data_IF_755007622057
#
_entry.id   IF_755007622057
#
_cell.length_a   1.000
_cell.length_b   1.000
_cell.length_c   1.000
_cell.angle_alpha   90.00
_cell.angle_beta   90.00
_cell.angle_gamma   90.00
#
_symmetry.space_group_name_H-M   'P 1'
#
loop_
_entity.id
_entity.type
_entity.pdbx_description
1 polymer ?
#
# COMPACT_ATOMS: atom_id res chain seq x y z
N UNK A 1 3.75 6.09 -80.23
CA UNK A 1 2.15 6.42 -80.13
C UNK A 1 1.46 4.92 -79.33
N UNK A 2 0.98 5.43 -78.36
CA UNK A 2 0.35 4.46 -77.18
C UNK A 2 -1.55 3.71 -78.16
N UNK A 3 -1.25 2.26 -78.21
CA UNK A 3 -2.39 1.93 -78.96
C UNK A 3 -3.77 1.95 -77.93
N UNK A 4 -4.77 2.28 -78.39
CA UNK A 4 -5.68 1.89 -77.51
C UNK A 4 -6.13 1.17 -76.21
N UNK A 5 -4.91 -0.36 -76.26
CA UNK A 5 -5.02 -1.52 -75.96
C UNK A 5 -4.06 -1.41 -74.59
N UNK A 6 -3.05 -0.60 -74.79
CA UNK A 6 -2.13 0.08 -73.94
C UNK A 6 -2.81 0.67 -72.89
N UNK A 7 -3.59 1.62 -73.22
CA UNK A 7 -4.15 2.34 -72.15
C UNK A 7 -5.38 2.05 -71.40
N UNK A 8 -6.21 1.34 -72.05
CA UNK A 8 -7.03 0.02 -71.07
C UNK A 8 -6.33 -0.98 -70.46
N UNK A 9 -5.17 -1.47 -70.51
CA UNK A 9 -4.22 -2.61 -69.81
C UNK A 9 -4.17 -1.52 -68.81
N UNK A 10 -3.21 -0.55 -69.06
CA UNK A 10 -2.86 0.57 -68.14
C UNK A 10 -3.77 1.31 -66.87
N UNK A 11 -4.74 1.23 -67.02
CA UNK A 11 -6.21 1.75 -66.54
C UNK A 11 -6.78 0.75 -65.81
N UNK A 12 -7.33 -0.70 -66.57
CA UNK A 12 -6.93 -2.20 -65.71
C UNK A 12 -5.88 -2.26 -64.65
N UNK A 13 -4.86 -1.96 -64.53
CA UNK A 13 -3.68 -1.94 -63.41
C UNK A 13 -4.07 -1.23 -62.59
N UNK A 14 -4.01 0.01 -62.89
CA UNK A 14 -4.41 1.39 -61.54
C UNK A 14 -5.95 1.06 -60.82
N UNK A 15 -6.75 0.27 -61.85
CA UNK A 15 -8.02 -0.05 -60.62
C UNK A 15 -7.42 -1.16 -59.84
N UNK A 16 -6.83 -1.96 -60.21
CA UNK A 16 -6.72 -3.84 -59.85
C UNK A 16 -5.44 -3.15 -58.35
N UNK A 17 -4.73 -2.14 -58.40
CA UNK A 17 -3.60 -1.75 -57.54
C UNK A 17 -4.72 -0.62 -56.21
N UNK A 18 -5.34 0.00 -56.51
CA UNK A 18 -6.37 0.91 -55.96
C UNK A 18 -7.31 0.05 -55.30
N UNK A 19 -8.12 -1.15 -55.94
CA UNK A 19 -8.93 -2.40 -55.07
C UNK A 19 -8.14 -3.08 -54.19
N UNK A 20 -6.75 -3.42 -54.26
CA UNK A 20 -5.75 -4.06 -53.42
C UNK A 20 -5.56 -3.46 -52.21
N UNK A 21 -4.80 -2.02 -52.52
CA UNK A 21 -4.96 -0.42 -51.44
C UNK A 21 -5.79 -0.61 -50.53
N UNK A 22 -7.63 -0.36 -51.29
CA UNK A 22 -8.16 -0.48 -50.48
C UNK A 22 -8.77 -1.53 -49.23
N UNK A 23 -8.64 -3.01 -49.97
CA UNK A 23 -8.64 -3.74 -49.29
C UNK A 23 -7.58 -4.08 -48.33
N UNK A 24 -6.40 -3.84 -48.61
CA UNK A 24 -5.51 -3.82 -47.19
C UNK A 24 -5.89 -3.01 -45.83
N UNK A 25 -6.22 -1.48 -46.28
CA UNK A 25 -6.70 -0.50 -45.05
C UNK A 25 -7.96 -0.74 -44.15
N UNK A 26 -9.45 -1.78 -44.93
CA UNK A 26 -10.02 -2.01 -44.38
C UNK A 26 -9.66 -3.57 -43.08
N UNK A 27 -8.74 -4.03 -43.89
CA UNK A 27 -8.26 -5.09 -43.24
C UNK A 27 -7.24 -4.84 -42.01
N UNK A 28 -6.73 -3.61 -42.00
CA UNK A 28 -5.60 -2.81 -40.78
C UNK A 28 -6.72 -2.43 -39.93
N UNK A 29 -7.82 -1.90 -40.36
CA UNK A 29 -8.97 -1.62 -39.28
C UNK A 29 -9.67 -2.40 -38.44
N UNK A 30 -10.12 -3.54 -38.82
CA UNK A 30 -10.91 -4.64 -38.20
C UNK A 30 -9.69 -5.19 -37.14
N UNK A 31 -8.17 -5.21 -37.57
CA UNK A 31 -7.38 -6.25 -36.64
C UNK A 31 -7.42 -5.15 -35.61
N UNK A 32 -6.99 -3.72 -35.81
CA UNK A 32 -6.89 -2.76 -34.83
C UNK A 32 -8.05 -2.13 -34.01
N UNK A 33 -9.16 -2.94 -34.34
CA UNK A 33 -10.76 -2.52 -33.76
C UNK A 33 -10.64 -3.58 -32.79
N UNK A 34 -10.08 -4.71 -32.78
CA UNK A 34 -10.33 -6.49 -32.16
C UNK A 34 -9.15 -6.17 -31.20
N UNK A 35 -7.56 -5.58 -31.89
CA UNK A 35 -7.09 -5.40 -30.39
C UNK A 35 -6.81 -4.32 -29.37
N UNK A 36 -7.82 -3.59 -29.87
CA UNK A 36 -8.72 -2.80 -28.87
C UNK A 36 -9.29 -3.10 -27.69
N UNK A 37 -10.33 -3.74 -28.78
CA UNK A 37 -11.35 -4.73 -27.57
C UNK A 37 -10.91 -6.14 -26.78
N UNK A 38 -9.63 -6.54 -27.23
CA UNK A 38 -9.29 -7.10 -26.52
C UNK A 38 -8.53 -7.00 -25.51
N UNK A 39 -7.85 -5.82 -25.43
CA UNK A 39 -6.89 -5.12 -24.15
C UNK A 39 -7.96 -5.01 -23.19
N UNK A 40 -9.06 -3.75 -23.68
CA UNK A 40 -9.91 -3.78 -22.29
C UNK A 40 -10.63 -5.10 -21.66
N UNK A 41 -11.23 -5.89 -22.55
CA UNK A 41 -11.87 -7.25 -21.92
C UNK A 41 -10.59 -7.60 -21.16
N UNK A 42 -9.05 -7.39 -21.42
CA UNK A 42 -8.26 -8.49 -21.00
C UNK A 42 -7.76 -7.63 -19.01
N UNK A 43 -7.76 -6.45 -19.41
CA UNK A 43 -7.25 -5.32 -18.05
C UNK A 43 -8.99 -5.48 -17.46
N UNK A 44 -9.95 -5.80 -17.70
CA UNK A 44 -10.86 -6.27 -17.01
C UNK A 44 -10.95 -7.41 -16.22
N UNK A 45 -10.87 -8.01 -17.10
CA UNK A 45 -10.76 -9.95 -16.23
C UNK A 45 -9.33 -9.95 -15.46
N UNK A 46 -8.30 -8.98 -15.56
CA UNK A 46 -7.25 -8.80 -14.67
C UNK A 46 -7.51 -8.09 -13.36
N UNK A 47 -8.07 -7.12 -13.30
CA UNK A 47 -8.70 -6.35 -12.19
C UNK A 47 -9.74 -7.16 -11.32
N UNK A 48 -10.21 -7.62 -11.90
CA UNK A 48 -11.54 -8.87 -11.51
C UNK A 48 -10.43 -9.99 -10.92
N UNK A 49 -9.84 -10.57 -11.55
CA UNK A 49 -9.05 -11.61 -11.04
C UNK A 49 -8.22 -11.26 -9.40
N UNK A 50 -7.25 -10.16 -9.40
CA UNK A 50 -6.74 -9.65 -9.10
C UNK A 50 -7.45 -9.53 -7.51
N UNK A 51 -8.95 -8.39 -7.83
CA UNK A 51 -10.02 -8.81 -6.69
C UNK A 51 -10.09 -9.84 -6.08
N UNK A 52 -10.69 -10.81 -6.85
CA UNK A 52 -11.12 -12.45 -6.09
C UNK A 52 -9.73 -13.25 -5.45
N UNK A 53 -8.80 -12.85 -6.12
CA UNK A 53 -7.51 -13.34 -4.92
C UNK A 53 -7.10 -11.91 -3.86
N UNK A 54 -7.56 -10.83 -3.66
CA UNK A 54 -7.38 -10.27 -2.25
C UNK A 54 -8.39 -10.92 -1.75
N UNK A 55 -9.58 -11.61 -2.07
CA UNK A 55 -10.47 -11.75 -1.18
C UNK A 55 -10.28 -13.05 -0.73
N UNK A 56 -9.64 -13.97 -1.76
CA UNK A 56 -9.35 -15.22 -0.91
C UNK A 56 -8.24 -15.32 0.12
N UNK A 57 -7.30 -14.16 -0.01
CA UNK A 57 -6.30 -14.21 0.98
C UNK A 57 -6.61 -13.50 1.97
N UNK A 58 -7.51 -12.34 2.15
CA UNK A 58 -8.19 -12.17 2.92
C UNK A 58 -8.91 -13.17 3.94
N UNK A 59 -9.50 -14.29 3.27
CA UNK A 59 -10.62 -15.39 4.15
C UNK A 59 -9.18 -16.53 4.46
N UNK A 60 -7.78 -16.43 4.13
CA UNK A 60 -6.97 -17.15 4.46
C UNK A 60 -6.46 -16.71 5.93
N UNK A 61 -6.15 -15.35 5.94
CA UNK A 61 -5.64 -14.54 7.12
C UNK A 61 -6.51 -14.68 8.72
N UNK A 62 -6.28 -15.85 8.91
CA UNK A 62 -6.78 -16.52 10.58
C UNK A 62 -5.85 -16.57 11.29
N UNK A 63 -5.91 -15.09 12.17
CA UNK A 63 -4.54 -14.86 13.32
C UNK A 63 -5.10 -15.84 14.50
N UNK A 64 -4.80 -16.88 15.06
CA UNK A 64 -5.03 -18.05 15.89
C UNK A 64 -5.02 -17.22 17.09
N UNK A 65 -4.20 -16.82 17.18
CA UNK A 65 -3.61 -16.17 18.68
C UNK A 65 -2.71 -15.22 18.44
N UNK A 66 -3.12 -13.84 19.45
CA UNK A 66 -2.12 -12.58 19.74
C UNK A 66 -0.63 -12.72 19.22
N UNK A 67 -0.36 -13.60 19.74
CA UNK A 67 1.62 -13.75 19.45
C UNK A 67 1.44 -13.67 17.95
N UNK A 68 0.32 -14.61 16.51
CA UNK A 68 0.61 -14.77 15.74
C UNK A 68 0.60 -12.90 14.95
N UNK A 69 -0.04 -12.27 15.59
CA UNK A 69 -0.84 -11.81 15.22
C UNK A 69 1.02 -10.09 15.46
N UNK A 70 1.01 -10.21 16.97
CA UNK A 70 2.60 -9.48 17.26
C UNK A 70 3.78 -9.75 16.26
N UNK A 71 4.03 -11.49 15.88
CA UNK A 71 5.12 -11.64 14.69
C UNK A 71 4.59 -11.47 13.65
N UNK A 72 3.55 -10.77 13.18
CA UNK A 72 3.20 -10.52 11.72
C UNK A 72 3.28 -8.83 11.92
N UNK A 73 3.11 -8.07 12.78
CA UNK A 73 3.71 -6.78 13.03
C UNK A 73 5.20 -6.92 13.21
N UNK A 74 5.93 -7.33 13.84
CA UNK A 74 7.65 -7.62 13.57
C UNK A 74 8.26 -7.88 12.26
N UNK A 75 7.57 -8.73 11.57
CA UNK A 75 8.16 -9.06 10.26
C UNK A 75 7.66 -7.90 9.73
N UNK A 76 7.04 -7.28 9.30
CA UNK A 76 6.14 -6.36 8.76
C UNK A 76 7.31 -4.49 8.95
N UNK A 77 7.31 -5.16 10.57
CA UNK A 77 8.59 -3.77 10.66
C UNK A 77 9.98 -3.63 10.62
N UNK A 78 10.51 -5.26 10.61
CA UNK A 78 11.50 -5.89 9.89
C UNK A 78 12.00 -5.50 8.52
N UNK A 79 11.35 -5.62 7.75
CA UNK A 79 10.56 -5.63 6.05
C UNK A 79 10.88 -4.48 5.75
N UNK A 80 9.83 -3.16 6.29
CA UNK A 80 9.57 -1.69 5.68
C UNK A 80 11.05 -1.16 6.44
N UNK A 81 11.90 -1.08 8.08
CA UNK A 81 12.55 -0.40 8.26
C UNK A 81 14.28 -1.06 8.28
N UNK A 82 14.06 -2.52 7.84
CA UNK A 82 15.27 -3.36 7.45
C UNK A 82 15.70 -3.29 8.86
N UNK A 83 15.44 -3.14 10.66
CA UNK A 83 15.77 -3.09 11.72
C UNK A 83 14.38 -4.31 12.75
N UNK A 84 15.55 -5.18 13.05
CA UNK A 84 14.51 -6.30 13.65
C UNK A 84 14.21 -5.52 14.90
N UNK A 85 12.83 -5.19 14.93
CA UNK A 85 12.03 -4.57 16.73
C UNK A 85 11.47 -5.92 17.28
N UNK A 86 11.60 -6.17 18.16
CA UNK A 86 11.43 -7.24 19.62
C UNK A 86 10.31 -6.75 20.16
N UNK A 87 9.47 -6.49 19.61
CA UNK A 87 7.45 -5.94 20.61
C UNK A 87 7.40 -7.21 20.96
N UNK A 88 6.80 -6.94 21.80
CA UNK A 88 5.96 -7.67 22.90
C UNK A 88 4.40 -7.67 23.56
N UNK A 89 4.42 -6.28 23.12
CA UNK A 89 3.29 -6.39 23.72
C UNK A 89 2.20 -5.41 22.22
N UNK A 90 1.05 -5.72 22.10
CA UNK A 90 0.54 -4.96 20.82
C UNK A 90 -0.77 -4.26 21.87
N UNK A 91 -1.72 -3.42 21.38
CA UNK A 91 -2.68 -2.62 21.67
C UNK A 91 -3.50 -1.63 20.78
N UNK A 92 -4.69 -2.08 20.16
CA UNK A 92 -5.44 -1.56 19.52
C UNK A 92 -5.45 0.15 19.94
N UNK A 93 -5.73 1.03 19.07
CA UNK A 93 -6.27 2.65 19.43
C UNK A 93 -7.80 2.54 18.73
N UNK A 94 -8.60 2.36 19.09
CA UNK A 94 -9.74 2.39 18.09
C UNK A 94 -10.73 3.82 18.72
N UNK A 95 -10.83 4.23 17.45
CA UNK A 95 -10.83 6.13 17.35
C UNK A 95 -11.65 6.51 16.03
N UNK A 96 -11.54 7.53 15.84
CA UNK A 96 -11.69 7.92 14.46
C UNK A 96 -10.37 7.97 13.28
N UNK A 97 -9.24 7.52 14.16
CA UNK A 97 -8.04 7.75 13.03
C UNK A 97 -7.87 6.37 13.64
N UNK A 98 -8.30 4.71 13.42
CA UNK A 98 -7.47 3.61 13.89
C UNK A 98 -6.30 3.44 13.99
N UNK A 99 -5.49 3.28 14.76
CA UNK A 99 -4.20 2.76 14.97
C UNK A 99 -3.71 0.99 15.45
N UNK A 100 -2.70 0.31 15.14
CA UNK A 100 -2.29 -0.85 15.52
C UNK A 100 -0.96 -0.07 16.72
N UNK A 101 -0.81 -0.39 17.41
CA UNK A 101 0.44 -0.03 18.34
C UNK A 101 0.83 -1.46 18.50
N UNK A 102 2.39 -1.54 18.35
CA UNK A 102 3.27 -2.41 19.09
C UNK A 102 4.39 -1.98 20.05
N UNK A 103 4.98 -2.43 21.10
CA UNK A 103 5.67 -1.78 21.97
C UNK A 103 6.50 -2.97 22.62
N UNK A 104 7.85 -2.51 22.15
CA UNK A 104 9.60 -3.56 22.85
C UNK A 104 8.98 -3.05 24.39
N UNK A 105 10.54 -4.18 25.03
CA UNK A 105 10.65 -4.18 26.14
C UNK A 105 11.55 -2.83 26.57
N UNK A 106 11.92 -2.26 25.69
CA UNK A 106 12.63 -1.08 25.81
C UNK A 106 11.90 -0.08 25.80
N UNK A 107 10.62 0.13 25.73
CA UNK A 107 10.15 1.63 25.32
C UNK A 107 9.57 1.67 24.35
N UNK A 108 10.48 1.07 23.18
CA UNK A 108 10.20 1.60 21.46
C UNK A 108 8.81 1.20 21.34
N UNK A 109 7.92 2.10 20.52
CA UNK A 109 7.02 1.85 20.50
C UNK A 109 6.78 2.35 18.62
N UNK A 110 5.99 1.33 17.68
CA UNK A 110 5.69 1.37 16.45
C UNK A 110 4.36 1.38 16.19
N UNK A 111 3.68 2.28 15.08
CA UNK A 111 2.12 2.57 15.50
C UNK A 111 1.96 2.18 13.59
N UNK A 112 1.55 1.48 13.60
CA UNK A 112 0.61 1.18 12.16
C UNK A 112 -0.57 1.88 11.82
N UNK A 113 -0.64 2.64 11.09
CA UNK A 113 -1.97 3.42 10.66
C UNK A 113 -2.18 3.62 9.38
N UNK A 114 -3.81 3.65 8.75
CA UNK A 114 -3.91 4.00 7.82
C UNK A 114 -3.97 5.31 7.26
N UNK A 115 -3.78 6.45 7.98
CA UNK A 115 -3.49 7.69 7.63
C UNK A 115 -2.31 8.69 9.15
N UNK A 116 -1.04 7.78 8.74
CA UNK A 116 -0.30 8.48 8.98
C UNK A 116 -0.12 10.38 9.64
N UNK A 117 -0.96 11.37 8.53
CA UNK A 117 -1.05 13.03 9.16
C UNK A 117 -1.75 13.11 9.88
N UNK A 118 -3.03 11.99 9.69
CA UNK A 118 -4.08 12.78 10.42
C UNK A 118 -4.35 12.06 12.15
N UNK A 119 -3.40 10.70 12.46
CA UNK A 119 -3.14 10.07 13.36
C UNK A 119 -2.08 11.19 14.44
N UNK A 120 -1.01 11.77 13.52
CA UNK A 120 -0.20 12.60 13.62
C UNK A 120 -0.39 13.94 14.44
N UNK A 121 -1.76 14.42 13.65
CA UNK A 121 -2.42 15.85 14.07
C UNK A 121 -3.41 15.77 15.38
N UNK A 122 -3.83 14.22 15.21
CA UNK A 122 -4.92 14.42 16.35
C UNK A 122 -3.69 13.78 18.04
N UNK A 123 -2.43 13.32 17.31
CA UNK A 123 -1.85 12.90 18.67
C UNK A 123 0.02 14.24 18.22
N UNK A 124 -0.21 15.20 18.80
CA UNK A 124 0.96 16.05 18.84
C UNK A 124 2.32 15.60 19.32
N UNK A 125 2.05 15.03 21.05
CA UNK A 125 2.82 14.63 21.40
C UNK A 125 3.84 13.81 21.30
N UNK A 126 3.03 12.59 20.46
CA UNK A 126 3.70 11.85 19.29
C UNK A 126 4.45 11.91 18.47
N UNK A 127 4.09 13.13 17.57
CA UNK A 127 4.78 13.75 16.17
C UNK A 127 5.90 14.17 16.82
N UNK A 128 5.92 14.72 18.07
CA UNK A 128 7.56 14.95 18.32
C UNK A 128 8.42 13.87 18.30
N UNK A 129 7.91 12.98 18.94
CA UNK A 129 8.91 11.66 18.64
C UNK A 129 8.83 11.05 17.69
N UNK A 130 8.71 11.49 16.90
CA UNK A 130 8.91 10.28 15.32
C UNK A 130 10.29 10.48 14.76
N UNK A 131 10.47 9.56 15.29
CA UNK A 131 12.13 8.84 14.39
C UNK A 131 11.91 8.66 13.14
N UNK A 132 10.70 8.07 12.35
CA UNK A 132 10.34 7.57 11.10
C UNK A 132 9.57 6.95 10.64
N UNK A 133 8.90 7.74 9.40
CA UNK A 133 8.00 7.51 9.12
C UNK A 133 7.94 7.02 8.06
N UNK A 134 7.62 5.93 7.81
CA UNK A 134 7.46 4.71 6.57
C UNK A 134 6.13 3.77 6.11
N UNK A 135 6.23 4.75 4.49
CA UNK A 135 4.77 3.86 3.59
C UNK A 135 5.01 2.28 4.04
N UNK A 136 4.05 1.71 4.00
CA UNK A 136 3.70 0.37 3.85
C UNK A 136 3.10 -0.38 2.17
N UNK A 137 4.58 -0.55 1.91
CA UNK A 137 3.52 -0.81 0.44
C UNK A 137 4.11 -2.04 0.12
N UNK A 138 3.60 -2.69 -0.93
CA UNK A 138 3.09 -4.29 -1.33
C UNK A 138 4.52 -4.87 -1.72
N UNK A 139 5.15 -3.56 -2.66
CA UNK A 139 6.43 -4.09 -2.90
C UNK A 139 7.85 -4.32 -1.82
N UNK A 140 7.52 -3.77 -0.34
CA UNK A 140 8.32 -3.88 0.46
C UNK A 140 8.40 -4.91 1.69
N UNK A 141 6.99 -5.08 1.52
CA UNK A 141 6.58 -6.46 2.68
C UNK A 141 5.93 -7.90 2.59
N UNK A 142 5.74 -7.40 0.89
CA UNK A 142 4.74 -8.48 0.38
C UNK A 142 3.43 -8.23 -0.12
N UNK A 143 3.06 -8.70 -1.47
CA UNK A 143 1.96 -7.89 -2.19
C UNK A 143 0.35 -7.94 -1.34
N UNK A 144 0.47 -8.73 -0.52
CA UNK A 144 -0.76 -8.62 0.46
C UNK A 144 -0.74 -8.12 1.94
N UNK A 145 0.43 -7.32 2.22
CA UNK A 145 0.89 -6.79 3.48
C UNK A 145 -0.69 -5.88 4.04
N UNK A 146 -1.18 -5.12 3.19
CA UNK A 146 -2.42 -3.96 3.22
C UNK A 146 -3.40 -5.10 3.96
N UNK A 147 -3.62 -5.85 3.22
CA UNK A 147 -4.82 -6.94 3.79
C UNK A 147 -4.87 -7.54 5.08
N UNK A 148 -3.27 -8.15 4.95
CA UNK A 148 -2.92 -9.00 6.36
C UNK A 148 -2.97 -7.48 7.63
N UNK A 149 -2.27 -6.85 7.24
CA UNK A 149 -3.07 -5.57 8.24
C UNK A 149 -4.47 -5.21 8.82
N UNK A 150 -5.34 -5.55 7.47
CA UNK A 150 -6.87 -5.02 8.00
C UNK A 150 -7.19 -5.91 8.42
N UNK A 151 -6.94 -7.61 7.78
CA UNK A 151 -7.28 -8.25 8.67
C UNK A 151 -6.58 -8.45 10.28
N UNK A 152 -5.78 -8.55 10.48
CA UNK A 152 -5.72 -8.08 11.67
C UNK A 152 -5.96 -7.11 12.54
N UNK A 153 -6.35 -6.04 12.25
CA UNK A 153 -6.97 -4.83 12.91
C UNK A 153 -8.24 -5.44 13.10
N UNK A 154 -9.17 -5.98 12.11
CA UNK A 154 -10.74 -6.41 12.19
C UNK A 154 -10.87 -7.52 13.15
N UNK A 155 -9.95 -8.49 13.28
CA UNK A 155 -9.45 -9.64 14.48
C UNK A 155 -9.52 -8.78 15.46
N UNK A 156 -8.62 -7.83 15.96
CA UNK A 156 -8.51 -6.89 17.33
C UNK A 156 -9.74 -6.09 17.50
N UNK A 157 -10.45 -5.88 16.61
CA UNK A 157 -12.04 -5.17 17.06
C UNK A 157 -12.25 -4.07 16.10
N UNK A 158 -11.25 -3.75 15.29
CA UNK A 158 -11.28 -2.61 14.14
C UNK A 158 -12.68 -2.47 13.52
N UNK A 159 -13.54 -2.21 13.55
CA UNK A 159 -14.55 -2.57 12.43
C UNK A 159 -15.04 -1.08 11.78
N UNK A 160 -14.02 -0.41 11.41
CA UNK A 160 -14.17 0.36 10.40
C UNK A 160 -12.63 1.45 10.17
N UNK A 161 -12.01 0.53 9.63
CA UNK A 161 -10.78 0.80 8.73
C UNK A 161 -11.31 1.55 7.62
N UNK A 162 -10.88 2.95 6.78
CA UNK A 162 -10.76 3.95 5.86
C UNK A 162 -10.32 3.11 4.85
N UNK A 163 -11.53 2.38 3.74
CA UNK A 163 -10.58 1.52 2.34
C UNK A 163 -9.84 2.38 2.00
N UNK A 164 -8.58 2.71 2.82
CA UNK A 164 -7.12 3.51 2.79
C UNK A 164 -6.02 2.55 1.70
N UNK A 165 -5.59 2.72 0.34
CA UNK A 165 -4.93 1.55 -0.21
C UNK A 165 -3.57 1.73 0.87
N UNK A 166 -3.43 2.69 1.65
CA UNK A 166 -1.73 2.78 1.97
C UNK A 166 -2.13 2.63 3.48
N UNK A 167 -1.32 2.05 4.19
CA UNK A 167 -1.17 1.93 5.57
C UNK A 167 0.66 2.81 5.59
N UNK A 168 0.85 3.17 6.92
CA UNK A 168 1.90 3.61 7.46
C UNK A 168 2.50 2.98 8.57
N UNK A 169 4.16 2.81 8.88
CA UNK A 169 4.51 2.52 9.77
C UNK A 169 5.45 3.82 10.33
N UNK A 170 5.21 4.34 11.82
CA UNK A 170 5.33 4.98 12.63
C UNK A 170 6.30 4.48 13.69
N UNK A 171 7.62 4.85 13.43
CA UNK A 171 8.66 4.44 14.16
C UNK A 171 8.84 5.87 15.34
N UNK A 172 8.63 5.62 17.12
CA UNK A 172 8.66 6.61 17.59
C UNK A 172 10.01 6.28 18.46
N UNK A 173 10.94 7.64 18.91
CA UNK A 173 11.86 7.79 20.00
C UNK A 173 11.29 7.14 21.51
N UNK A 174 12.09 6.80 21.82
CA UNK A 174 11.74 6.52 23.41
C UNK A 174 11.26 7.93 24.30
N UNK A 175 10.10 7.48 25.09
CA UNK A 175 10.01 9.01 25.96
C UNK A 175 11.15 9.49 26.77
N UNK A 176 12.21 10.20 26.56
CA UNK A 176 13.16 11.22 27.34
C UNK A 176 11.94 11.47 28.01
N UNK A 177 12.10 10.81 29.59
CA UNK A 177 12.07 11.40 30.78
C UNK A 177 13.18 12.38 31.35
N UNK A 178 11.95 13.71 31.15
CA UNK A 178 12.21 14.69 31.31
C UNK A 178 12.21 14.72 33.07
N UNK A 179 13.10 14.87 33.43
CA UNK A 179 12.87 14.90 35.18
C UNK A 179 12.15 16.47 35.27
N UNK A 180 11.35 16.70 35.85
CA UNK A 180 10.46 17.67 36.10
C UNK A 180 11.83 18.92 37.11
N UNK A 181 12.34 19.48 36.58
CA UNK A 181 13.58 20.83 36.86
C UNK A 181 13.18 20.89 38.62
N UNK A 182 12.45 20.76 39.02
CA UNK A 182 11.66 20.90 40.12
C UNK A 182 12.10 20.27 41.56
N UNK A 183 13.18 19.14 41.29
CA UNK A 183 14.15 18.56 42.35
C UNK A 183 15.05 18.55 42.45
N UNK A 184 15.51 20.18 41.81
CA UNK A 184 16.70 20.69 41.68
C UNK A 184 17.32 21.87 42.90
N UNK A 185 15.80 22.43 43.48
CA UNK A 185 15.82 23.32 44.73
C UNK A 185 15.70 22.88 45.89
N UNK A 186 15.68 21.04 46.00
CA UNK A 186 15.28 20.97 47.30
C UNK A 186 16.88 20.61 48.08
N UNK A 187 18.49 20.23 47.08
CA UNK A 187 19.54 19.83 47.71
C UNK A 187 20.07 20.77 48.02
N UNK A 188 19.94 22.75 47.87
CA UNK A 188 20.07 23.38 48.52
C UNK A 188 19.88 23.76 49.85
N UNK A 189 18.25 22.90 50.17
CA UNK A 189 17.67 23.09 52.00
C UNK A 189 18.16 22.35 52.78
N UNK A 190 19.02 21.04 52.59
CA UNK A 190 19.54 20.38 53.50
C UNK A 190 20.57 20.55 54.17
N UNK A 191 21.54 21.14 53.41
CA UNK A 191 22.85 22.03 53.82
C UNK A 191 23.26 23.18 54.83
N UNK A 192 21.93 23.15 55.68
CA UNK A 192 22.07 24.09 56.62
C UNK A 192 21.52 24.09 58.06
N UNK A 193 21.59 22.89 58.54
CA UNK A 193 21.56 22.43 59.88
C UNK A 193 23.16 22.15 60.97
#
# INVERSE_FOLDING_TARGET
>A
MFTPTDIFLVICLVIALGALGAMITIGNERVRRATLQVRDVARHYALADLAMRREQARAAFTFATPADGLRTLNQIALDVTGERQDNTQMSVIAGSIPAITARGKDESEIIFTPSADAYLNANPDKRRRVQRLCPIDGLVSGPFVVEELSALAQHLGLSALPRTEQWSLIVLSQPRFEYPRVVRRLSGFLSRR
#
